data_IF_898982672288
#
_entry.id   IF_898982672288
#
_cell.length_a   1.000
_cell.length_b   1.000
_cell.length_c   1.000
_cell.angle_alpha   90.00
_cell.angle_beta   90.00
_cell.angle_gamma   90.00
#
_symmetry.space_group_name_H-M   'P 1'
#
loop_
_entity.id
_entity.type
_entity.pdbx_description
1 polymer ?
#
# COMPACT_ATOMS: atom_id res chain seq x y z
N UNK A 1 15.75 -10.90 -5.23
CA UNK A 1 14.67 -10.63 -4.19
C UNK A 1 13.36 -10.54 -4.76
N UNK A 2 13.13 -11.27 -5.54
CA UNK A 2 11.97 -11.76 -6.24
C UNK A 2 11.63 -12.85 -5.36
N UNK A 3 11.86 -13.88 -4.85
CA UNK A 3 11.57 -14.66 -4.00
C UNK A 3 10.69 -14.48 -3.12
N UNK A 4 11.41 -13.52 -2.31
CA UNK A 4 10.82 -13.03 -0.89
C UNK A 4 10.01 -12.23 -0.67
N UNK A 5 9.76 -11.41 -2.00
CA UNK A 5 8.30 -10.62 -2.01
C UNK A 5 6.86 -11.76 -2.22
N UNK A 6 7.34 -12.36 -2.89
CA UNK A 6 6.56 -13.83 -3.01
C UNK A 6 5.90 -14.30 -1.63
N UNK A 7 6.49 -14.96 -0.76
CA UNK A 7 6.14 -15.10 0.43
C UNK A 7 5.48 -14.51 1.37
N UNK A 8 5.97 -13.27 1.30
CA UNK A 8 5.21 -12.37 2.19
C UNK A 8 3.69 -11.87 1.71
N UNK A 9 3.46 -11.34 -0.07
CA UNK A 9 2.31 -11.78 -0.57
C UNK A 9 1.58 -13.20 -0.54
N UNK A 10 2.01 -14.32 -0.69
CA UNK A 10 1.15 -15.24 -1.24
C UNK A 10 0.87 -15.41 0.47
N UNK A 11 1.55 -15.59 1.97
CA UNK A 11 1.62 -15.49 3.04
C UNK A 11 0.62 -14.75 3.49
N UNK A 12 0.19 -13.56 3.20
CA UNK A 12 -0.47 -12.42 3.40
C UNK A 12 -2.00 -12.80 2.78
N UNK A 13 -1.83 -12.95 1.47
CA UNK A 13 -3.20 -13.80 0.43
C UNK A 13 -3.67 -14.67 1.00
N UNK A 14 -2.94 -15.95 1.39
CA UNK A 14 -3.61 -16.96 1.91
C UNK A 14 -4.13 -17.05 3.27
N UNK A 15 -3.64 -16.07 4.53
CA UNK A 15 -4.16 -15.85 5.26
C UNK A 15 -5.61 -15.27 5.33
N UNK A 16 -5.71 -14.16 4.29
CA UNK A 16 -7.17 -13.65 3.90
C UNK A 16 -7.95 -14.38 3.67
N UNK A 17 -7.70 -15.02 2.36
CA UNK A 17 -8.22 -16.34 1.92
C UNK A 17 -8.84 -17.06 2.39
N UNK A 18 -8.03 -17.79 3.57
CA UNK A 18 -8.37 -18.63 4.90
C UNK A 18 -9.11 -18.54 5.99
N UNK A 19 -9.10 -17.17 6.39
CA UNK A 19 -10.30 -16.23 7.05
C UNK A 19 -11.55 -16.43 6.38
N UNK A 20 -11.61 -16.23 5.02
CA UNK A 20 -13.15 -16.07 4.71
C UNK A 20 -13.88 -16.89 4.83
N UNK A 21 -13.62 -18.28 4.35
CA UNK A 21 -14.53 -19.44 4.59
C UNK A 21 -15.24 -19.87 6.05
N UNK A 22 -14.23 -19.25 6.80
CA UNK A 22 -14.38 -19.46 8.28
C UNK A 22 -15.37 -18.61 8.84
N UNK A 23 -15.40 -17.00 8.45
CA UNK A 23 -16.04 -16.28 8.52
C UNK A 23 -17.95 -16.14 8.07
N UNK A 24 -18.01 -17.00 6.84
CA UNK A 24 -19.75 -17.31 6.61
C UNK A 24 -20.24 -18.29 7.50
N UNK A 25 -20.77 -17.47 8.06
CA UNK A 25 -21.44 -18.76 9.19
C UNK A 25 -22.70 -18.88 8.71
N UNK A 26 -22.52 -20.63 8.82
CA UNK A 26 -23.37 -21.69 9.16
C UNK A 26 -22.28 -23.35 9.69
N UNK A 27 -22.75 -23.96 10.63
CA UNK A 27 -21.70 -24.90 10.81
C UNK A 27 -22.01 -26.30 10.81
N UNK A 28 -21.30 -26.74 9.38
CA UNK A 28 -21.32 -27.65 8.72
C UNK A 28 -20.79 -27.86 7.36
N UNK A 29 -20.73 -28.91 6.99
CA UNK A 29 -19.76 -29.45 5.53
C UNK A 29 -20.26 -28.32 4.64
N UNK A 30 -21.70 -28.55 4.51
CA UNK A 30 -23.03 -27.48 3.51
C UNK A 30 -22.23 -26.18 3.38
N UNK A 31 -21.68 -25.59 4.90
CA UNK A 31 -21.86 -24.05 4.93
C UNK A 31 -19.65 -23.63 4.75
N UNK A 32 -19.13 -24.71 5.00
CA UNK A 32 -17.77 -24.47 3.99
C UNK A 32 -18.08 -25.16 2.36
N UNK A 33 -19.01 -25.87 1.79
CA UNK A 33 -18.82 -26.01 0.54
C UNK A 33 -19.61 -24.07 0.19
N UNK A 34 -20.53 -24.00 1.17
CA UNK A 34 -21.16 -22.67 0.43
C UNK A 34 -20.01 -21.37 0.60
N UNK A 35 -19.46 -21.39 1.58
CA UNK A 35 -18.19 -20.67 1.73
C UNK A 35 -17.20 -20.37 0.67
N UNK A 36 -17.07 -21.78 0.41
CA UNK A 36 -15.84 -21.53 -0.76
C UNK A 36 -17.05 -21.59 -1.88
N UNK A 37 -18.09 -21.40 -2.06
CA UNK A 37 -18.78 -21.96 -3.63
C UNK A 37 -18.90 -20.19 -3.95
N UNK A 38 -19.21 -19.33 -2.99
CA UNK A 38 -19.31 -18.09 -2.75
C UNK A 38 -18.12 -17.38 -2.71
N UNK A 39 -17.25 -18.02 -2.32
CA UNK A 39 -15.64 -17.15 -2.69
C UNK A 39 -15.22 -16.42 -4.10
N UNK A 40 -15.27 -15.00 -3.67
CA UNK A 40 -15.53 -14.30 -5.08
C UNK A 40 -14.30 -13.97 -4.76
N UNK A 41 -12.61 -14.03 -5.43
CA UNK A 41 -11.60 -13.45 -5.75
C UNK A 41 -11.32 -12.96 -7.13
N UNK A 42 -11.01 -12.05 -7.25
CA UNK A 42 -10.55 -11.45 -8.75
C UNK A 42 -9.21 -12.18 -9.18
N UNK A 43 -9.00 -13.25 -8.44
CA UNK A 43 -7.12 -13.70 -8.66
C UNK A 43 -7.28 -15.37 -8.34
N UNK A 44 -8.04 -15.42 -7.04
CA UNK A 44 -7.98 -17.32 -6.79
C UNK A 44 -9.19 -17.37 -6.95
N UNK A 45 -9.60 -19.04 -6.97
CA UNK A 45 -10.14 -19.86 -6.50
C UNK A 45 -9.94 -20.46 -5.55
N UNK A 46 -10.84 -21.00 -4.44
CA UNK A 46 -10.82 -22.17 -3.34
C UNK A 46 -11.99 -23.26 -3.72
N UNK A 47 -11.07 -23.99 -3.22
CA UNK A 47 -11.84 -25.76 -3.19
C UNK A 47 -12.05 -26.33 -2.53
N UNK A 48 -12.71 -27.46 -1.83
CA UNK A 48 -12.74 -28.61 -0.90
C UNK A 48 -12.28 -29.66 -1.54
N UNK A 49 -10.71 -30.35 -1.41
CA UNK A 49 -10.24 -31.57 -1.97
C UNK A 49 -10.70 -32.41 -1.42
N UNK A 50 -10.95 -32.24 -0.09
CA UNK A 50 -11.15 -33.59 1.04
C UNK A 50 -11.99 -32.82 1.93
N UNK A 51 -12.74 -33.26 3.04
CA UNK A 51 -13.24 -33.48 4.12
C UNK A 51 -13.86 -34.98 4.53
N UNK A 52 -13.10 -35.07 6.04
CA UNK A 52 -13.73 -36.60 6.69
C UNK A 52 -13.86 -35.68 7.97
N UNK A 53 -15.65 -35.67 8.11
CA UNK A 53 -16.17 -35.51 9.19
C UNK A 53 -16.44 -36.24 10.31
N UNK A 54 -15.58 -35.77 11.33
CA UNK A 54 -16.00 -36.73 12.68
C UNK A 54 -17.07 -35.95 13.86
N UNK A 55 -17.42 -36.47 14.93
CA UNK A 55 -18.52 -35.97 15.49
C UNK A 55 -18.07 -34.75 16.31
N UNK A 56 -16.64 -35.11 16.99
CA UNK A 56 -16.31 -33.83 17.56
C UNK A 56 -15.22 -32.84 17.28
N UNK A 57 -14.85 -33.69 15.96
CA UNK A 57 -13.73 -33.07 15.27
C UNK A 57 -14.14 -33.60 13.60
N UNK A 58 -13.38 -32.42 12.56
CA UNK A 58 -13.27 -32.74 10.92
C UNK A 58 -11.79 -32.60 11.17
N UNK A 59 -11.09 -33.32 9.89
CA UNK A 59 -10.39 -32.84 9.41
C UNK A 59 -10.61 -32.26 7.51
N UNK A 60 -10.14 -31.41 7.18
CA UNK A 60 -10.49 -31.02 5.90
C UNK A 60 -9.28 -30.20 5.10
N UNK A 61 -9.36 -30.83 3.78
CA UNK A 61 -8.10 -29.78 2.95
C UNK A 61 -8.94 -29.17 1.79
N UNK A 62 -7.87 -28.21 1.70
CA UNK A 62 -8.52 -26.83 0.86
C UNK A 62 -7.84 -26.58 -0.22
N UNK A 63 -8.05 -26.56 -1.45
CA UNK A 63 -6.62 -26.05 -2.53
C UNK A 63 -7.05 -24.46 -3.13
N UNK A 64 -6.39 -23.53 -2.55
CA UNK A 64 -5.87 -22.39 -3.19
C UNK A 64 -5.63 -22.36 -4.71
N UNK A 65 -5.86 -22.02 -5.83
CA UNK A 65 -5.62 -22.08 -6.81
C UNK A 65 -5.59 -20.84 -7.96
N UNK A 66 -4.59 -20.20 -7.58
CA UNK A 66 -4.17 -18.73 -8.56
C UNK A 66 -4.84 -18.71 -9.86
N UNK A 67 -5.64 -18.24 -10.25
CA UNK A 67 -6.44 -18.01 -11.51
C UNK A 67 -5.80 -16.75 -12.22
N UNK A 68 -5.63 -15.61 -11.74
CA UNK A 68 -4.94 -14.65 -12.84
C UNK A 68 -4.04 -15.11 -13.52
N UNK A 69 -3.83 -15.10 -15.03
CA UNK A 69 -3.04 -15.96 -15.95
C UNK A 69 -1.73 -15.00 -15.62
N UNK A 70 -1.59 -13.97 -15.67
CA UNK A 70 -0.50 -12.65 -15.18
C UNK A 70 0.72 -13.27 -14.25
N UNK A 71 -0.06 -13.57 -13.00
CA UNK A 71 0.02 -14.04 -11.89
C UNK A 71 0.53 -15.22 -11.84
N UNK A 72 -0.21 -16.24 -12.70
CA UNK A 72 0.52 -17.94 -13.00
C UNK A 72 1.82 -17.68 -13.65
N UNK A 73 1.55 -17.14 -14.84
CA UNK A 73 2.90 -16.96 -15.97
C UNK A 73 4.29 -17.00 -14.94
N UNK A 74 4.20 -15.47 -14.17
CA UNK A 74 5.03 -15.03 -12.91
C UNK A 74 5.46 -15.95 -12.32
N UNK A 75 4.56 -17.18 -11.43
CA UNK A 75 4.67 -18.01 -10.49
C UNK A 75 5.24 -18.68 -11.33
N UNK A 76 4.67 -19.23 -12.46
CA UNK A 76 5.29 -20.42 -13.30
C UNK A 76 7.04 -20.83 -13.63
N UNK A 77 7.13 -19.09 -13.67
CA UNK A 77 8.43 -18.67 -14.36
C UNK A 77 9.44 -18.35 -12.80
N UNK A 78 9.07 -18.31 -12.39
CA UNK A 78 10.11 -18.35 -11.14
C UNK A 78 10.01 -19.70 -9.89
N UNK A 79 9.41 -21.01 -10.80
CA UNK A 79 9.62 -21.93 -10.14
C UNK A 79 8.21 -22.18 -8.88
N UNK A 80 7.11 -21.78 -8.45
CA UNK A 80 6.85 -21.32 -7.66
C UNK A 80 5.20 -21.75 -7.83
N UNK A 81 4.59 -23.54 -7.48
CA UNK A 81 3.55 -23.65 -7.11
C UNK A 81 2.07 -22.47 -7.22
N UNK A 82 1.34 -22.63 -8.09
CA UNK A 82 0.18 -21.47 -8.34
C UNK A 82 -0.68 -22.10 -8.04
N UNK A 83 -1.14 -23.74 -6.97
CA UNK A 83 -1.84 -24.09 -6.02
C UNK A 83 -1.00 -24.58 -4.73
N UNK A 84 -1.87 -23.54 -3.36
CA UNK A 84 -1.57 -23.90 -2.43
C UNK A 84 -2.38 -25.07 -1.65
N UNK A 85 -1.92 -26.13 -0.87
CA UNK A 85 -3.05 -26.90 -0.23
C UNK A 85 -2.83 -26.56 1.34
N UNK A 86 -4.14 -26.45 1.69
CA UNK A 86 -4.27 -26.52 3.30
C UNK A 86 -5.07 -27.06 3.69
N UNK A 87 -4.10 -28.21 4.89
CA UNK A 87 -4.95 -29.02 5.49
C UNK A 87 -5.09 -28.08 7.41
N UNK A 88 -6.73 -28.73 7.69
CA UNK A 88 -7.35 -28.10 8.29
C UNK A 88 -7.78 -29.14 9.66
N UNK A 89 -7.71 -28.81 10.99
CA UNK A 89 -7.94 -29.76 11.81
C UNK A 89 -9.42 -28.83 12.21
N UNK A 90 -10.60 -29.40 12.60
CA UNK A 90 -11.87 -28.45 13.07
C UNK A 90 -12.32 -29.21 13.95
N UNK A 91 -12.09 -28.49 15.39
CA UNK A 91 -13.02 -29.03 16.88
C UNK A 91 -14.55 -28.42 16.59
N UNK A 92 -15.22 -29.25 16.73
CA UNK A 92 -16.63 -28.83 17.26
C UNK A 92 -16.62 -28.70 18.61
N UNK A 93 -16.89 -27.35 19.08
CA UNK A 93 -17.34 -26.93 20.22
C UNK A 93 -18.78 -26.40 20.35
N UNK A 94 -19.71 -26.42 22.00
CA UNK A 94 -20.69 -26.07 22.17
C UNK A 94 -20.84 -24.20 22.03
N UNK A 95 -19.71 -23.67 21.60
CA UNK A 95 -19.96 -22.26 21.05
C UNK A 95 -19.52 -22.11 19.80
N UNK A 96 -18.86 -22.90 19.08
CA UNK A 96 -18.56 -22.37 17.92
C UNK A 96 -17.41 -23.70 17.49
N UNK A 97 -16.82 -22.91 16.07
CA UNK A 97 -15.57 -24.12 15.69
C UNK A 97 -14.45 -23.76 15.63
N UNK A 98 -13.67 -24.07 15.96
CA UNK A 98 -12.22 -24.04 16.31
C UNK A 98 -11.61 -24.62 14.97
N UNK A 99 -10.22 -23.54 14.29
CA UNK A 99 -9.84 -24.61 13.28
C UNK A 99 -8.22 -24.53 13.40
N UNK A 100 -7.32 -25.48 13.20
CA UNK A 100 -5.84 -25.39 13.00
C UNK A 100 -5.46 -25.59 11.92
N UNK A 101 -5.15 -24.60 10.97
CA UNK A 101 -4.52 -24.48 9.41
C UNK A 101 -3.00 -24.52 9.52
N UNK A 102 -2.60 -25.41 8.74
CA UNK A 102 -1.08 -26.01 8.10
C UNK A 102 -1.12 -26.17 6.57
N UNK A 103 0.54 -25.58 5.75
CA UNK A 103 0.43 -25.79 4.67
C UNK A 103 1.47 -26.81 3.92
N UNK A 104 0.83 -28.48 4.25
CA UNK A 104 1.52 -29.59 3.95
C UNK A 104 2.58 -29.23 2.80
N UNK A 105 2.56 -28.51 1.46
CA UNK A 105 3.17 -28.69 0.73
C UNK A 105 4.46 -28.08 1.11
N UNK A 106 4.39 -27.12 2.18
CA UNK A 106 5.43 -26.27 2.48
C UNK A 106 5.97 -26.45 3.99
N UNK A 107 6.02 -27.97 4.65
CA UNK A 107 6.71 -28.31 5.93
C UNK A 107 7.95 -27.25 6.21
N UNK A 108 8.73 -26.93 5.87
CA UNK A 108 9.76 -25.95 6.07
C UNK A 108 9.40 -24.65 6.39
N UNK A 109 8.18 -24.21 5.98
CA UNK A 109 7.68 -22.60 5.89
C UNK A 109 6.53 -22.97 7.30
N UNK A 110 7.24 -22.90 8.55
CA UNK A 110 6.39 -23.04 9.94
C UNK A 110 5.32 -22.23 10.16
N UNK A 111 4.36 -22.14 9.29
CA UNK A 111 3.01 -21.06 9.46
C UNK A 111 1.74 -22.28 9.94
N UNK A 112 1.39 -21.69 10.57
CA UNK A 112 -0.03 -21.91 11.46
C UNK A 112 -0.90 -20.93 11.84
N UNK A 113 -2.09 -21.33 11.15
CA UNK A 113 -3.12 -20.59 11.24
C UNK A 113 -4.16 -21.08 12.52
N UNK A 114 -4.81 -20.59 13.04
CA UNK A 114 -5.35 -20.48 14.66
C UNK A 114 -6.61 -20.08 14.17
N UNK A 115 -8.07 -20.09 13.99
CA UNK A 115 -9.13 -19.78 13.66
C UNK A 115 -10.31 -20.25 15.08
N UNK A 116 -11.21 -19.23 15.23
CA UNK A 116 -12.47 -19.55 15.99
C UNK A 116 -13.47 -18.69 15.54
N UNK A 117 -14.27 -19.35 14.74
CA UNK A 117 -16.08 -19.07 14.32
C UNK A 117 -16.48 -19.21 15.33
N UNK A 118 -17.59 -18.00 15.95
CA UNK A 118 -18.35 -18.13 16.96
C UNK A 118 -19.51 -18.13 16.35
N UNK A 119 -20.90 -18.90 17.39
CA UNK A 119 -22.36 -19.21 16.84
C UNK A 119 -22.79 -17.93 15.89
N UNK A 120 -22.42 -16.67 15.79
CA UNK A 120 -23.33 -15.16 15.11
C UNK A 120 -22.15 -15.13 14.12
N UNK A 121 -21.15 -16.66 13.66
CA UNK A 121 -20.64 -16.31 12.32
C UNK A 121 -19.00 -15.53 12.25
N UNK A 122 -19.00 -14.42 13.14
CA UNK A 122 -17.89 -13.86 13.56
C UNK A 122 -16.57 -14.83 13.48
N UNK A 123 -15.32 -14.50 13.46
CA UNK A 123 -14.02 -15.32 13.11
C UNK A 123 -13.22 -14.72 13.98
N UNK A 124 -12.71 -14.80 15.09
CA UNK A 124 -11.51 -14.70 15.30
C UNK A 124 -9.88 -15.07 14.87
N UNK A 125 -9.15 -14.96 14.27
CA UNK A 125 -7.76 -15.86 13.86
C UNK A 125 -6.30 -15.01 14.42
N UNK A 126 -5.55 -16.45 14.66
CA UNK A 126 -4.17 -15.77 15.00
C UNK A 126 -3.19 -16.63 13.77
N UNK A 127 -2.65 -16.01 12.69
CA UNK A 127 -1.45 -16.37 12.75
C UNK A 127 -0.26 -16.56 13.41
N UNK A 128 0.85 -17.36 13.10
CA UNK A 128 1.60 -17.65 13.68
C UNK A 128 2.79 -18.49 12.45
N UNK A 129 3.85 -17.76 12.54
CA UNK A 129 5.02 -17.97 12.22
C UNK A 129 6.27 -18.44 13.38
N UNK A 130 6.15 -19.62 13.66
CA UNK A 130 7.68 -20.04 14.33
C UNK A 130 8.76 -19.56 13.47
N UNK A 131 10.21 -19.66 14.39
CA UNK A 131 11.65 -19.37 13.86
C UNK A 131 11.81 -19.83 12.34
N UNK A 132 11.73 -19.11 10.86
CA UNK A 132 11.89 -19.67 10.17
C UNK A 132 13.45 -19.15 9.74
N UNK A 133 13.91 -20.26 8.88
CA UNK A 133 15.43 -19.92 8.38
C UNK A 133 15.19 -21.11 7.12
N UNK A 134 15.49 -20.09 6.04
CA UNK A 134 15.55 -20.57 5.12
C UNK A 134 16.66 -20.10 3.69
N UNK A 135 17.20 -20.97 2.73
CA UNK A 135 18.23 -20.22 1.86
C UNK A 135 17.22 -20.83 0.56
N UNK A 136 17.43 -19.13 -0.17
CA UNK A 136 17.05 -19.24 -1.25
C UNK A 136 18.14 -19.85 -2.26
N UNK A 137 18.04 -20.72 -3.25
CA UNK A 137 18.66 -21.03 -4.21
C UNK A 137 18.62 -20.04 -5.32
N UNK A 138 19.14 -19.24 -5.82
CA UNK A 138 19.49 -18.99 -7.36
C UNK A 138 20.84 -18.41 -7.80
N UNK A 139 21.13 -17.83 -9.05
CA UNK A 139 22.13 -16.99 -9.40
C UNK A 139 22.66 -16.29 -7.85
N UNK A 140 22.19 -15.80 -7.36
CA UNK A 140 22.44 -15.26 -5.75
C UNK A 140 21.99 -15.47 -4.68
N UNK A 141 22.47 -16.90 -3.91
CA UNK A 141 21.83 -17.32 -3.01
C UNK A 141 21.51 -16.48 -1.85
N UNK A 142 20.56 -15.87 -0.89
CA UNK A 142 19.89 -15.41 0.03
C UNK A 142 19.78 -16.52 0.91
N UNK A 143 20.04 -15.95 2.30
CA UNK A 143 19.84 -16.84 3.71
C UNK A 143 18.49 -16.26 4.02
N UNK A 144 17.46 -16.40 4.17
CA UNK A 144 16.51 -15.44 5.16
C UNK A 144 15.93 -15.98 6.35
N UNK A 145 16.17 -15.15 7.73
CA UNK A 145 15.81 -15.66 9.15
C UNK A 145 14.40 -14.70 8.81
N UNK A 146 13.48 -15.33 10.20
CA UNK A 146 12.77 -14.68 10.61
C UNK A 146 12.33 -14.91 12.16
N UNK A 147 12.67 -14.21 13.15
CA UNK A 147 11.79 -14.49 13.88
C UNK A 147 10.26 -14.74 14.06
N UNK A 148 10.40 -15.28 15.37
CA UNK A 148 8.59 -15.96 15.95
C UNK A 148 8.26 -15.12 15.56
N UNK A 149 6.91 -14.78 14.95
CA UNK A 149 5.88 -13.71 14.18
C UNK A 149 4.42 -13.93 14.65
N UNK A 150 3.28 -13.13 14.62
CA UNK A 150 2.39 -13.42 14.86
C UNK A 150 1.80 -11.98 14.21
N UNK A 151 0.40 -12.97 13.48
CA UNK A 151 -0.98 -11.75 13.32
C UNK A 151 -1.96 -12.24 13.91
N UNK A 152 -2.72 -11.31 14.86
CA UNK A 152 -4.06 -11.37 15.57
C UNK A 152 -4.73 -10.88 14.91
N UNK A 153 -6.37 -11.11 14.38
CA UNK A 153 -7.33 -10.32 13.67
C UNK A 153 -8.60 -11.30 14.04
N UNK A 154 -9.90 -10.34 13.68
CA UNK A 154 -11.05 -10.74 13.43
C UNK A 154 -12.14 -10.58 12.35
N UNK A 155 -12.71 -11.11 11.83
CA UNK A 155 -13.52 -10.90 10.52
C UNK A 155 -14.81 -11.00 11.12
N UNK A 156 -16.15 -10.21 10.56
CA UNK A 156 -17.31 -10.27 10.95
C UNK A 156 -17.89 -10.70 9.99
N UNK A 157 -19.42 -11.65 9.98
CA UNK A 157 -20.22 -11.66 8.75
C UNK A 157 -20.49 -10.57 7.60
N UNK A 158 -20.34 -9.25 8.35
CA UNK A 158 -20.73 -7.93 7.46
C UNK A 158 -18.94 -7.17 6.76
N UNK A 159 -17.89 -8.35 6.44
CA UNK A 159 -17.04 -8.22 5.70
C UNK A 159 -16.05 -7.38 6.59
N UNK A 160 -16.12 -6.47 7.84
CA UNK A 160 -15.26 -6.05 8.73
C UNK A 160 -14.40 -7.18 9.06
N UNK A 161 -12.97 -6.88 8.52
CA UNK A 161 -11.92 -7.00 9.32
C UNK A 161 -10.76 -6.25 9.86
N UNK A 162 -10.56 -6.79 11.35
CA UNK A 162 -9.07 -6.23 12.24
C UNK A 162 -7.96 -6.97 11.74
N UNK A 163 -6.85 -6.21 11.83
CA UNK A 163 -5.87 -7.23 12.60
C UNK A 163 -4.84 -6.49 13.12
N UNK A 164 -3.60 -7.06 13.52
CA UNK A 164 -2.58 -7.09 14.19
C UNK A 164 -1.33 -7.60 13.85
N UNK A 165 -0.42 -7.02 13.11
CA UNK A 165 0.74 -7.64 13.12
C UNK A 165 2.17 -7.47 14.13
N UNK A 166 2.66 -8.62 14.28
CA UNK A 166 4.27 -8.13 15.02
C UNK A 166 4.97 -8.79 14.52
N UNK A 167 6.21 -8.85 13.58
CA UNK A 167 7.31 -9.76 13.38
C UNK A 167 8.62 -8.58 14.04
N UNK A 168 9.51 -8.98 15.41
CA UNK A 168 10.20 -8.60 15.67
C UNK A 168 11.20 -8.62 14.95
N UNK A 169 11.77 -9.28 13.82
CA UNK A 169 12.71 -9.23 13.46
C UNK A 169 13.46 -10.23 12.01
N UNK A 170 13.79 -9.49 11.05
CA UNK A 170 13.92 -10.39 9.57
C UNK A 170 15.19 -9.60 9.31
N UNK A 171 16.21 -10.87 9.09
CA UNK A 171 17.24 -10.70 8.28
C UNK A 171 17.56 -11.64 7.11
N UNK A 172 18.33 -10.81 5.95
CA UNK A 172 18.38 -11.28 4.80
C UNK A 172 20.07 -11.25 4.69
N UNK A 173 20.53 -12.20 4.47
CA UNK A 173 21.93 -12.51 4.45
C UNK A 173 22.47 -12.91 3.06
N UNK A 174 23.11 -12.09 2.60
CA UNK A 174 23.47 -12.45 1.11
C UNK A 174 25.02 -12.78 1.06
N UNK A 175 25.46 -13.61 -0.16
CA UNK A 175 26.93 -14.08 -0.46
C UNK A 175 27.98 -13.32 -0.29
N UNK A 176 27.55 -11.95 -0.63
CA UNK A 176 28.50 -10.87 -1.18
C UNK A 176 28.84 -10.17 0.29
N UNK A 177 28.44 -11.12 1.71
CA UNK A 177 28.84 -10.12 2.73
C UNK A 177 27.71 -9.08 3.34
N UNK A 178 26.97 -8.73 2.38
CA UNK A 178 25.78 -8.01 2.32
C UNK A 178 25.19 -8.65 3.68
N UNK A 179 24.20 -7.84 4.38
CA UNK A 179 23.15 -8.22 5.47
C UNK A 179 22.18 -6.81 5.12
N UNK A 180 21.04 -7.35 5.44
CA UNK A 180 19.35 -6.32 5.30
C UNK A 180 18.96 -6.72 6.65
N UNK A 181 18.63 -6.24 7.57
CA UNK A 181 18.12 -6.29 9.26
C UNK A 181 16.85 -5.46 9.38
N UNK A 182 15.82 -5.72 9.32
CA UNK A 182 15.04 -5.42 9.96
C UNK A 182 14.39 -5.63 11.01
N UNK A 183 13.40 -4.82 12.13
CA UNK A 183 13.61 -4.84 13.24
C UNK A 183 11.85 -3.77 13.62
N UNK A 184 11.81 -4.88 14.24
CA UNK A 184 10.12 -4.35 15.14
C UNK A 184 9.33 -4.27 14.09
N UNK A 185 8.83 -4.95 13.33
CA UNK A 185 7.69 -4.90 11.95
C UNK A 185 6.50 -4.97 12.51
N UNK A 186 5.27 -3.70 12.56
CA UNK A 186 4.52 -3.89 13.15
C UNK A 186 3.61 -3.34 12.62
N UNK A 187 2.27 -3.84 12.57
CA UNK A 187 0.84 -3.42 11.98
C UNK A 187 -0.12 -3.36 12.33
N UNK A 188 -1.34 -2.58 12.17
CA UNK A 188 -2.08 -2.53 12.53
C UNK A 188 -3.74 -1.68 12.05
N UNK A 189 -4.86 -2.82 11.43
CA UNK A 189 -5.63 -2.10 11.32
C UNK A 189 -7.42 -2.82 11.36
N UNK A 190 -8.09 -1.80 10.79
CA UNK A 190 -9.97 -2.10 10.67
C UNK A 190 -10.27 -1.61 9.43
N UNK A 191 -10.79 -2.39 8.94
CA UNK A 191 -11.62 -1.76 7.89
C UNK A 191 -12.83 -2.71 6.94
N UNK A 192 -12.96 -2.57 6.06
CA UNK A 192 -13.85 -3.37 4.91
C UNK A 192 -13.79 -3.44 3.29
N UNK A 193 -13.69 -4.27 2.87
CA UNK A 193 -13.93 -4.11 1.30
C UNK A 193 -15.21 -3.63 0.94
N UNK A 194 -15.53 -2.80 -0.14
CA UNK A 194 -16.91 -2.37 -0.62
C UNK A 194 -16.89 -2.24 -2.25
N UNK A 195 -16.97 -3.06 -3.01
CA UNK A 195 -17.18 -2.74 -4.40
C UNK A 195 -15.87 -1.99 -4.79
N UNK A 196 -15.03 -3.47 -4.60
CA UNK A 196 -13.22 -3.33 -5.04
C UNK A 196 -12.74 -2.20 -4.39
N UNK A 197 -13.21 -1.37 -3.50
CA UNK A 197 -12.42 -0.42 -2.57
C UNK A 197 -12.32 -0.65 -1.24
N UNK A 198 -10.99 -0.51 -0.42
CA UNK A 198 -11.23 -0.11 0.88
C UNK A 198 -11.32 0.73 1.20
N UNK A 199 -12.39 0.43 2.30
CA UNK A 199 -13.08 1.47 3.52
C UNK A 199 -12.55 1.54 4.79
N UNK A 200 -11.24 2.30 5.47
CA UNK A 200 -10.91 1.67 6.83
C UNK A 200 -9.65 2.57 7.27
N UNK A 201 -8.91 2.43 8.21
CA UNK A 201 -7.83 2.85 8.67
C UNK A 201 -6.45 1.60 8.61
N UNK A 202 -4.99 1.67 8.48
CA UNK A 202 -4.23 1.03 8.57
C UNK A 202 -2.92 1.40 8.99
N UNK A 203 -2.27 1.15 9.85
CA UNK A 203 -0.82 1.62 10.14
C UNK A 203 0.23 0.21 9.81
N UNK A 204 1.67 0.79 9.68
CA UNK A 204 2.74 0.19 9.65
C UNK A 204 3.68 0.56 9.69
N UNK A 205 4.27 0.00 10.63
CA UNK A 205 5.68 0.75 11.41
C UNK A 205 6.79 -0.10 11.32
N UNK A 206 8.21 0.48 10.95
CA UNK A 206 9.42 -0.21 11.12
C UNK A 206 10.41 0.48 12.03
N UNK A 207 10.49 0.21 12.95
CA UNK A 207 11.47 0.82 13.90
C UNK A 207 12.64 0.77 13.00
N UNK A 208 13.41 -0.32 12.88
CA UNK A 208 14.97 -0.15 11.80
C UNK A 208 15.25 -1.22 10.87
N UNK A 209 15.42 -0.17 9.99
CA UNK A 209 16.34 -1.16 8.74
C UNK A 209 17.67 -0.67 7.98
N UNK A 210 18.25 -2.09 8.65
CA UNK A 210 20.00 -1.59 8.41
C UNK A 210 20.11 -2.22 7.20
N UNK A 211 20.85 -1.93 6.42
CA UNK A 211 21.94 -2.38 5.17
C UNK A 211 23.62 -2.34 5.72
N UNK A 212 24.15 -3.73 5.97
CA UNK A 212 25.74 -3.27 6.49
C UNK A 212 26.16 -4.29 5.18
N UNK A 213 27.56 -3.89 4.39
CA UNK A 213 28.26 -4.52 3.73
C UNK A 213 29.99 -4.54 4.27
N UNK A 214 30.02 -6.27 4.22
CA UNK A 214 31.07 -6.42 5.31
C UNK A 214 31.56 -6.01 6.71
N UNK A 215 30.20 -6.16 7.42
CA UNK A 215 30.43 -5.10 8.47
C UNK A 215 30.54 -3.81 8.45
N UNK A 216 30.37 -2.99 7.67
CA UNK A 216 30.06 -1.61 8.00
C UNK A 216 28.63 -1.29 7.46
N UNK A 217 28.29 -0.09 8.20
CA UNK A 217 26.43 0.41 7.20
C UNK A 217 26.74 0.92 6.33
N UNK A 218 25.88 0.46 5.34
CA UNK A 218 25.84 1.43 4.18
C UNK A 218 25.10 2.24 3.88
N UNK A 219 23.22 2.24 5.00
CA UNK A 219 22.04 2.51 4.83
C UNK A 219 21.39 2.28 5.84
N UNK A 220 21.17 3.01 6.63
CA UNK A 220 20.27 2.83 8.05
C UNK A 220 18.84 4.02 7.96
N UNK A 221 17.67 3.15 8.20
CA UNK A 221 16.71 3.91 8.48
C UNK A 221 15.58 4.00 9.65
N UNK A 222 15.82 4.86 10.21
CA UNK A 222 15.18 4.24 12.19
C UNK A 222 13.85 5.07 11.73
N UNK A 223 12.61 4.49 12.48
CA UNK A 223 11.14 4.90 12.31
C UNK A 223 10.53 4.98 11.64
N UNK A 224 10.70 4.19 10.82
CA UNK A 224 9.24 4.49 9.68
C UNK A 224 7.93 4.20 9.88
N UNK A 225 6.99 4.89 9.32
CA UNK A 225 5.91 4.88 10.22
C UNK A 225 4.79 4.94 8.54
N UNK A 226 3.83 4.68 8.61
CA UNK A 226 3.34 4.85 7.37
C UNK A 226 1.37 4.61 7.36
N UNK A 227 0.53 5.51 7.56
CA UNK A 227 -0.71 5.29 7.80
C UNK A 227 -1.50 5.48 6.90
N UNK A 228 -2.70 4.74 6.62
CA UNK A 228 -3.27 5.04 5.44
C UNK A 228 -4.79 5.00 5.85
N UNK A 229 -5.80 6.40 5.18
CA UNK A 229 -7.21 6.39 5.74
C UNK A 229 -8.13 5.93 4.79
N UNK A 230 -9.67 5.78 4.40
CA UNK A 230 -10.17 5.84 3.14
C UNK A 230 -11.61 5.63 3.88
N UNK A 231 -12.13 6.51 3.70
CA UNK A 231 -13.57 6.91 3.43
C UNK A 231 -14.41 7.43 2.38
N UNK A 232 -15.86 7.04 2.54
CA UNK A 232 -16.76 7.66 1.75
C UNK A 232 -17.33 8.80 2.34
N UNK A 233 -17.97 9.84 1.74
CA UNK A 233 -18.68 10.66 2.40
C UNK A 233 -19.91 10.85 3.15
N UNK A 234 -20.24 11.44 3.47
CA UNK A 234 -21.92 10.85 4.05
C UNK A 234 -23.10 10.77 2.94
N UNK A 235 -22.53 10.98 1.91
CA UNK A 235 -23.59 10.81 0.91
C UNK A 235 -23.48 9.28 0.24
N UNK A 236 -22.16 9.17 0.50
CA UNK A 236 -21.41 7.96 -0.23
C UNK A 236 -21.53 7.80 -1.71
N UNK A 237 -21.19 8.71 -2.71
CA UNK A 237 -21.20 9.72 -3.45
C UNK A 237 -19.64 9.78 -3.57
N UNK A 238 -18.98 10.61 -2.64
CA UNK A 238 -17.48 10.77 -2.49
C UNK A 238 -16.67 10.00 -1.68
N UNK A 239 -15.50 9.52 -2.35
CA UNK A 239 -14.60 8.86 -1.91
C UNK A 239 -12.67 9.52 -1.95
N UNK A 240 -12.77 9.23 -0.38
CA UNK A 240 -11.13 10.46 -0.16
C UNK A 240 -10.17 9.10 0.16
N UNK A 241 -9.01 9.29 -0.53
CA UNK A 241 -8.14 8.44 0.76
C UNK A 241 -6.93 9.28 1.22
N UNK A 242 -6.16 9.30 2.26
CA UNK A 242 -5.04 9.96 3.01
C UNK A 242 -4.03 9.15 3.04
N UNK A 243 -2.69 9.45 2.87
CA UNK A 243 -1.69 8.75 3.09
C UNK A 243 -1.03 9.84 4.10
N UNK A 244 -0.23 9.10 4.99
CA UNK A 244 0.82 9.81 5.88
C UNK A 244 1.94 8.49 5.97
N UNK A 245 3.41 9.27 5.73
CA UNK A 245 4.47 8.58 5.46
C UNK A 245 5.41 9.48 6.84
N UNK A 246 6.39 8.86 7.54
CA UNK A 246 7.64 9.52 8.39
C UNK A 246 8.25 8.48 7.99
N UNK A 247 9.83 9.49 8.17
CA UNK A 247 10.71 8.87 8.55
C UNK A 247 11.87 9.80 9.76
N UNK A 248 11.84 8.56 10.99
CA UNK A 248 12.67 9.36 11.91
C UNK A 248 13.96 10.09 11.48
N UNK A 249 14.69 9.27 10.85
CA UNK A 249 16.51 9.30 10.67
C UNK A 249 16.44 8.28 9.37
N UNK A 250 17.35 8.71 8.99
CA UNK A 250 17.52 7.97 7.38
C UNK A 250 19.33 8.39 7.51
N UNK A 251 20.22 7.54 6.80
CA UNK A 251 21.69 7.85 6.66
C UNK A 251 21.92 6.79 5.84
N UNK A 252 23.14 7.24 5.63
CA UNK A 252 23.69 6.66 3.83
C UNK A 252 25.12 7.16 3.38
N UNK A 253 25.65 6.84 2.64
CA UNK A 253 27.22 7.40 2.67
C UNK A 253 27.36 8.99 2.37
N UNK A 254 26.94 9.04 1.40
CA UNK A 254 26.33 10.61 1.29
C UNK A 254 25.78 11.69 2.28
N UNK A 255 24.96 11.26 3.24
CA UNK A 255 24.65 12.07 4.05
C UNK A 255 23.07 11.75 4.85
N UNK A 256 22.98 12.39 5.60
CA UNK A 256 21.47 12.39 6.81
C UNK A 256 20.56 13.41 6.05
N UNK A 257 19.02 12.65 6.54
CA UNK A 257 18.03 13.16 6.44
C UNK A 257 16.80 12.84 8.18
N UNK A 258 16.24 13.78 8.59
CA UNK A 258 15.93 13.81 9.74
C UNK A 258 14.06 14.23 9.79
N UNK A 259 13.53 13.61 10.54
CA UNK A 259 12.14 14.23 10.46
C UNK A 259 11.07 14.53 9.51
N UNK A 260 11.73 13.31 8.02
CA UNK A 260 10.72 13.37 6.81
C UNK A 260 9.31 12.84 7.53
N UNK A 261 8.60 13.67 6.35
CA UNK A 261 6.92 13.62 6.82
C UNK A 261 6.22 14.19 5.51
N UNK A 262 5.58 13.12 4.53
CA UNK A 262 4.62 13.19 3.86
C UNK A 262 3.35 12.71 3.78
N UNK A 263 2.30 13.95 3.85
CA UNK A 263 1.02 13.38 4.27
C UNK A 263 0.61 13.96 3.11
N UNK A 264 -0.46 12.96 1.99
CA UNK A 264 -0.91 13.18 0.81
C UNK A 264 -2.03 12.44 0.99
N UNK A 265 -2.89 13.59 0.08
CA UNK A 265 -4.57 12.94 -0.05
C UNK A 265 -5.29 13.23 -1.37
N UNK A 266 -5.94 12.06 -1.89
CA UNK A 266 -6.75 12.12 -2.98
C UNK A 266 -8.09 11.98 -2.55
N UNK A 267 -8.87 13.28 -2.60
CA UNK A 267 -10.33 13.52 -1.92
C UNK A 267 -11.13 13.92 -2.77
N UNK A 268 -12.23 13.83 -3.11
CA UNK A 268 -13.85 13.81 -3.43
C UNK A 268 -14.43 13.36 -4.94
N UNK A 269 -13.07 12.45 -4.57
CA UNK A 269 -13.63 11.13 -5.84
C UNK A 269 -14.87 10.54 -6.09
N UNK A 270 -15.52 10.30 -7.66
CA UNK A 270 -16.58 10.36 -8.14
C UNK A 270 -16.76 8.36 -7.20
N UNK A 271 -17.12 8.02 -6.56
CA UNK A 271 -17.47 6.72 -5.41
C UNK A 271 -17.53 5.84 -7.34
N UNK A 272 -18.24 6.24 -7.75
CA UNK A 272 -18.85 4.88 -9.02
C UNK A 272 -17.63 4.92 -10.13
N UNK A 273 -17.70 5.76 -10.50
CA UNK A 273 -15.94 5.84 -11.71
C UNK A 273 -14.92 5.54 -10.72
N UNK A 274 -14.44 5.51 -9.28
CA UNK A 274 -13.41 4.95 -8.98
C UNK A 274 -13.65 3.78 -8.64
N UNK A 275 -14.72 3.56 -8.30
CA UNK A 275 -15.12 1.63 -8.01
C UNK A 275 -14.81 1.12 -9.20
N UNK A 276 -15.32 1.61 -10.62
CA UNK A 276 -15.09 0.81 -11.75
C UNK A 276 -13.87 0.63 -12.39
N UNK A 277 -12.74 2.08 -12.39
CA UNK A 277 -11.27 2.00 -12.07
C UNK A 277 -10.85 1.03 -11.70
N UNK A 278 -10.75 0.97 -10.21
CA UNK A 278 -10.75 0.08 -8.91
C UNK A 278 -10.55 -1.26 -9.77
N UNK A 279 -11.65 -2.21 -9.95
CA UNK A 279 -11.96 -2.91 -10.47
C UNK A 279 -11.49 -3.49 -12.28
N UNK A 280 -10.91 -2.48 -12.57
CA UNK A 280 -10.55 -2.61 -13.50
C UNK A 280 -8.91 -3.13 -13.54
N UNK A 281 -8.05 -2.32 -12.72
CA UNK A 281 -7.22 -2.75 -12.28
C UNK A 281 -6.53 -3.75 -11.23
N UNK A 282 -7.71 -4.33 -10.55
CA UNK A 282 -7.58 -5.91 -9.91
C UNK A 282 -7.77 -7.12 -10.90
N UNK A 283 -8.39 -6.28 -11.83
CA UNK A 283 -8.24 -7.49 -13.13
C UNK A 283 -7.79 -8.33 -13.44
N UNK A 284 -6.24 -7.29 -14.65
CA UNK A 284 -5.43 -7.82 -15.40
C UNK A 284 -3.93 -6.93 -14.91
N UNK A 285 -3.35 -7.34 -15.13
CA UNK A 285 -1.61 -6.49 -15.06
C UNK A 285 -1.23 -5.60 -16.29
N UNK A 286 -2.30 -6.18 -17.56
CA UNK A 286 -1.50 -5.58 -18.86
C UNK A 286 -3.29 -5.05 -19.15
N UNK A 287 -3.90 -3.90 -19.59
CA UNK A 287 -5.00 -3.40 -19.95
C UNK A 287 -5.24 -3.66 -21.26
N UNK A 288 -6.01 -4.66 -22.03
CA UNK A 288 -6.62 -4.85 -23.31
C UNK A 288 -6.98 -3.48 -23.92
N UNK A 289 -7.02 -3.20 -24.81
CA UNK A 289 -7.39 -2.02 -26.04
C UNK A 289 -8.83 -2.11 -25.55
N UNK A 290 -9.92 -3.46 -25.18
CA UNK A 290 -10.95 -3.41 -24.32
C UNK A 290 -11.70 -2.41 -23.37
N UNK A 291 -10.15 -2.89 -22.60
CA UNK A 291 -10.56 -2.54 -20.92
C UNK A 291 -10.22 -0.84 -20.87
N UNK A 292 -9.35 -0.17 -22.39
CA UNK A 292 -8.89 0.58 -22.36
C UNK A 292 -10.29 1.62 -22.55
N UNK A 293 -11.15 0.77 -23.53
CA UNK A 293 -12.44 1.51 -23.82
C UNK A 293 -13.42 1.89 -22.84
N UNK A 294 -13.49 0.74 -21.60
CA UNK A 294 -13.95 0.81 -20.77
C UNK A 294 -13.65 1.87 -19.51
N UNK A 295 -12.34 2.22 -19.49
CA UNK A 295 -11.63 2.97 -18.39
C UNK A 295 -11.88 4.70 -19.14
N UNK A 296 -12.06 5.36 -20.31
CA UNK A 296 -12.20 6.17 -21.20
C UNK A 296 -12.89 7.26 -20.56
N UNK A 297 -14.02 6.26 -20.19
CA UNK A 297 -15.21 7.65 -19.48
C UNK A 297 -15.35 7.82 -17.94
N UNK A 298 -14.44 6.64 -17.38
CA UNK A 298 -14.66 7.23 -16.46
C UNK A 298 -13.39 7.76 -15.56
N UNK A 299 -12.02 8.11 -16.58
CA UNK A 299 -11.89 9.48 -16.41
C UNK A 299 -11.98 10.51 -16.62
N UNK A 300 -12.98 10.71 -18.02
CA UNK A 300 -14.04 11.48 -18.33
C UNK A 300 -14.73 12.25 -16.80
N UNK A 301 -15.48 10.90 -16.28
CA UNK A 301 -16.45 11.33 -15.06
C UNK A 301 -15.71 11.77 -13.91
N UNK A 302 -14.20 11.19 -13.26
CA UNK A 302 -13.92 11.90 -12.76
C UNK A 302 -13.56 13.35 -12.41
N UNK A 303 -13.15 13.98 -13.94
CA UNK A 303 -12.54 15.06 -14.30
C UNK A 303 -13.77 16.10 -14.44
N UNK A 304 -14.86 15.55 -14.70
CA UNK A 304 -16.27 16.31 -14.56
C UNK A 304 -16.97 16.11 -13.27
N UNK A 305 -16.70 15.30 -12.64
CA UNK A 305 -17.18 15.33 -11.08
C UNK A 305 -16.45 16.53 -10.07
N UNK A 306 -15.05 16.68 -10.63
CA UNK A 306 -13.96 17.67 -9.64
C UNK A 306 -13.38 16.23 -8.85
N UNK A 307 -12.28 16.62 -8.54
CA UNK A 307 -11.22 15.79 -7.02
C UNK A 307 -10.58 16.83 -6.75
N UNK A 308 -9.68 16.78 -6.10
CA UNK A 308 -8.76 17.19 -5.47
C UNK A 308 -7.57 16.18 -5.08
N UNK A 309 -6.07 16.96 -5.18
CA UNK A 309 -4.95 16.10 -4.60
C UNK A 309 -4.32 17.12 -3.74
N UNK A 310 -4.25 16.79 -2.51
CA UNK A 310 -3.36 17.56 -1.53
C UNK A 310 -2.01 16.81 -0.72
N UNK A 311 -0.75 17.44 -1.00
CA UNK A 311 -0.01 17.76 0.01
C UNK A 311 0.03 18.36 0.79
N UNK A 312 -0.34 17.95 2.19
CA UNK A 312 -0.64 19.04 3.52
C UNK A 312 0.73 19.32 4.29
N UNK A 313 1.49 18.08 3.75
CA UNK A 313 3.16 18.45 4.78
C UNK A 313 3.48 17.54 3.59
N UNK A 314 4.48 18.16 3.11
CA UNK A 314 6.08 17.77 2.59
C UNK A 314 7.67 18.22 3.47
N UNK A 315 7.78 17.26 4.88
CA UNK A 315 9.15 17.95 5.03
C UNK A 315 10.17 17.67 5.22
N UNK A 316 11.04 18.05 5.90
CA UNK A 316 12.67 16.82 6.06
C UNK A 316 13.90 17.70 6.83
N UNK A 317 14.23 17.77 7.86
CA UNK A 317 16.16 18.26 7.85
C UNK A 317 16.80 17.71 7.17
N UNK A 318 17.38 18.08 6.56
CA UNK A 318 18.59 18.00 5.54
C UNK A 318 19.56 18.84 5.51
N UNK A 319 21.04 17.67 5.91
CA UNK A 319 22.00 18.56 6.75
C UNK A 319 21.86 19.39 7.58
N UNK A 320 21.33 19.37 8.60
CA UNK A 320 20.52 20.60 9.64
C UNK A 320 19.54 21.59 9.21
N UNK A 321 19.47 22.00 7.95
CA UNK A 321 18.78 22.26 7.61
C UNK A 321 17.12 22.17 7.10
N UNK A 322 16.14 22.97 7.64
CA UNK A 322 14.53 22.57 7.20
C UNK A 322 14.31 22.81 5.52
N UNK A 323 13.30 22.08 5.11
CA UNK A 323 12.44 21.82 3.88
C UNK A 323 10.75 21.39 4.18
N UNK A 324 9.99 22.85 4.36
CA UNK A 324 8.78 22.22 4.42
C UNK A 324 7.55 22.86 3.14
N UNK A 325 6.98 22.15 2.74
CA UNK A 325 6.34 21.79 0.84
C UNK A 325 4.61 21.82 1.70
N UNK A 326 4.01 22.63 1.03
CA UNK A 326 2.35 21.94 0.57
C UNK A 326 2.01 22.20 -0.81
N UNK A 327 0.93 21.86 -1.11
CA UNK A 327 0.50 21.85 -2.34
C UNK A 327 -0.85 21.59 -2.00
N UNK A 328 -1.82 21.93 -2.63
CA UNK A 328 -3.39 21.58 -3.06
C UNK A 328 -2.90 22.33 -4.42
N UNK A 329 -4.08 21.37 -4.98
CA UNK A 329 -4.47 20.90 -6.58
C UNK A 329 -5.86 20.31 -6.71
N UNK A 330 -6.81 21.45 -7.06
CA UNK A 330 -8.33 21.17 -7.28
C UNK A 330 -8.83 21.42 -8.66
N UNK A 331 -9.55 19.86 -9.00
CA UNK A 331 -10.14 20.05 -10.37
C UNK A 331 -11.41 20.31 -10.40
N UNK A 332 -12.33 21.40 -10.44
CA UNK A 332 -13.56 21.79 -9.86
C UNK A 332 -14.29 20.73 -11.10
N UNK A 333 -15.56 20.84 -10.49
CA UNK A 333 -17.05 20.11 -11.01
C UNK A 333 -17.41 20.33 -12.40
N UNK A 334 -17.47 19.85 -13.50
CA UNK A 334 -17.59 20.58 -14.62
C UNK A 334 -16.77 20.76 -15.89
N UNK A 335 -15.56 20.13 -15.48
CA UNK A 335 -14.35 19.91 -16.44
C UNK A 335 -14.35 19.06 -17.05
N UNK A 336 -15.04 19.52 -18.60
CA UNK A 336 -14.90 18.69 -19.61
C UNK A 336 -14.10 18.38 -20.99
N UNK A 337 -14.40 16.85 -21.77
CA UNK A 337 -13.62 17.05 -22.76
C UNK A 337 -12.09 16.72 -22.98
N UNK A 338 -11.72 16.20 -21.34
CA UNK A 338 -10.17 16.15 -21.15
C UNK A 338 -9.46 14.90 -21.93
N UNK A 339 -11.00 14.24 -22.15
CA UNK A 339 -9.89 13.02 -23.03
C UNK A 339 -9.83 13.60 -24.65
N UNK A 340 -10.46 14.49 -25.35
CA UNK A 340 -10.19 15.03 -26.82
C UNK A 340 -8.89 16.30 -26.47
N UNK A 341 -9.11 16.93 -25.61
CA UNK A 341 -8.05 17.68 -25.02
C UNK A 341 -7.66 17.74 -23.44
N UNK A 342 -6.24 17.05 -23.25
CA UNK A 342 -5.53 17.25 -22.11
C UNK A 342 -5.13 18.04 -21.19
N UNK A 343 -4.97 19.46 -22.43
CA UNK A 343 -4.59 20.36 -22.20
C UNK A 343 -5.48 21.54 -21.34
N UNK A 344 -7.10 21.09 -21.45
CA UNK A 344 -8.04 21.75 -20.88
C UNK A 344 -8.02 21.60 -19.65
N UNK A 345 -7.71 20.83 -18.65
CA UNK A 345 -7.17 21.03 -17.38
C UNK A 345 -6.72 22.03 -16.62
N UNK A 346 -5.42 22.17 -17.57
CA UNK A 346 -5.00 23.50 -17.20
C UNK A 346 -5.10 24.58 -16.59
N UNK A 347 -6.21 25.40 -17.35
CA UNK A 347 -6.50 26.73 -17.34
C UNK A 347 -7.80 26.25 -16.26
N UNK A 348 -8.28 25.02 -15.85
CA UNK A 348 -9.69 24.81 -15.17
C UNK A 348 -9.06 24.64 -13.81
N UNK A 349 -7.56 23.85 -13.79
CA UNK A 349 -6.99 23.95 -11.93
C UNK A 349 -7.25 24.98 -11.06
N UNK A 350 -7.67 24.84 -9.91
CA UNK A 350 -7.37 25.59 -8.82
C UNK A 350 -6.28 25.06 -7.72
N UNK A 351 -6.51 26.06 -6.76
CA UNK A 351 -5.12 25.51 -5.96
C UNK A 351 -3.95 26.62 -5.21
N UNK A 352 -3.33 26.07 -4.30
CA UNK A 352 -2.32 26.73 -3.91
C UNK A 352 -0.98 25.96 -3.61
N UNK A 353 0.12 26.66 -3.31
CA UNK A 353 1.42 26.18 -3.12
C UNK A 353 2.45 27.02 -2.34
N UNK A 354 2.69 26.50 -1.04
CA UNK A 354 4.05 27.18 -0.03
C UNK A 354 5.09 26.02 0.26
N UNK A 355 6.17 27.14 0.36
CA UNK A 355 7.23 26.26 0.23
C UNK A 355 8.48 27.25 0.82
N UNK A 356 8.99 26.23 1.65
CA UNK A 356 9.92 26.72 2.74
C UNK A 356 11.14 26.60 2.50
N UNK A 357 12.36 27.12 2.19
CA UNK A 357 13.73 26.71 2.26
C UNK A 357 14.89 27.27 3.51
N UNK A 358 15.23 26.77 4.38
CA UNK A 358 15.98 27.79 5.37
C UNK A 358 17.14 28.12 4.78
N UNK A 359 18.12 28.83 5.37
CA UNK A 359 19.36 29.39 4.89
C UNK A 359 19.92 28.62 5.50
N UNK A 360 20.47 27.69 6.09
CA UNK A 360 21.23 26.34 6.52
C UNK A 360 20.79 25.45 5.07
N UNK A 361 19.63 25.02 4.51
CA UNK A 361 19.83 24.54 3.64
C UNK A 361 20.70 24.78 2.71
N UNK A 362 20.17 26.10 2.00
CA UNK A 362 20.97 27.08 0.98
C UNK A 362 22.26 26.89 1.04
N UNK A 363 22.84 27.05 2.42
CA UNK A 363 24.04 27.18 2.69
C UNK A 363 25.12 25.71 2.88
N UNK A 364 24.05 24.45 3.10
CA UNK A 364 24.40 22.70 3.24
C UNK A 364 24.61 22.50 1.20
N UNK A 365 24.22 23.12 0.65
CA UNK A 365 23.97 22.99 -1.30
C UNK A 365 23.66 24.10 -1.49
N UNK A 366 24.97 24.39 -1.96
CA UNK A 366 25.07 26.03 -2.75
C UNK A 366 24.42 25.74 -4.13
N UNK A 367 24.59 24.84 -5.01
CA UNK A 367 23.55 24.54 -6.07
C UNK A 367 22.20 24.42 -6.05
N UNK A 368 21.69 25.13 -4.79
CA UNK A 368 20.10 25.09 -4.82
C UNK A 368 19.92 27.01 -4.86
N UNK A 369 21.46 27.65 -4.95
CA UNK A 369 21.00 28.93 -4.35
C UNK A 369 21.13 29.87 -6.04
N UNK A 370 21.48 29.28 -6.77
CA UNK A 370 21.15 30.11 -8.37
C UNK A 370 19.53 30.20 -8.58
N UNK A 371 18.67 28.87 -8.49
CA UNK A 371 17.43 28.50 -8.54
C UNK A 371 16.93 29.77 -7.51
N UNK A 372 17.28 29.84 -6.51
CA UNK A 372 16.29 30.82 -5.34
C UNK A 372 16.71 31.87 -5.51
N UNK A 373 17.86 32.69 -6.04
CA UNK A 373 18.16 33.71 -6.70
C UNK A 373 17.79 34.14 -7.86
N UNK A 374 17.17 33.11 -8.78
CA UNK A 374 16.52 33.94 -10.11
C UNK A 374 14.97 34.49 -9.59
N UNK A 375 14.25 33.09 -8.95
CA UNK A 375 13.12 33.47 -7.81
C UNK A 375 12.83 34.79 -7.43
N UNK A 376 14.12 34.95 -6.30
CA UNK A 376 14.06 36.54 -5.45
C UNK A 376 14.14 37.46 -6.78
N UNK A 377 15.02 37.42 -8.27
CA UNK A 377 14.87 38.37 -8.46
C UNK A 377 13.51 38.74 -9.38
N UNK A 378 13.01 37.63 -9.55
CA UNK A 378 11.72 37.51 -10.04
C UNK A 378 10.13 38.04 -9.44
N UNK A 379 10.92 38.60 -7.92
CA UNK A 379 10.12 38.21 -6.90
C UNK A 379 9.33 37.04 -5.88
N UNK A 380 8.86 36.26 -7.10
CA UNK A 380 8.48 34.78 -6.88
C UNK A 380 8.62 33.93 -5.28
N UNK A 381 10.08 34.63 -4.75
CA UNK A 381 10.01 33.78 -3.56
C UNK A 381 10.29 35.57 -2.75
N UNK A 382 10.67 35.01 -1.21
CA UNK A 382 10.69 36.41 -0.34
C UNK A 382 11.53 35.16 0.49
N UNK A 383 13.04 36.32 1.10
CA UNK A 383 13.59 36.11 2.07
C UNK A 383 13.34 37.19 3.98
N UNK A 384 13.39 36.21 4.57
CA UNK A 384 13.13 36.35 5.78
C UNK A 384 14.42 36.09 6.90
N UNK A 385 14.71 36.62 7.88
CA UNK A 385 15.76 35.72 9.15
C UNK A 385 15.86 34.03 9.19
N UNK A 386 14.95 33.34 9.13
CA UNK A 386 15.04 32.11 9.00
C UNK A 386 14.80 31.46 7.43
N UNK A 387 14.80 32.07 6.20
CA UNK A 387 14.92 31.30 5.26
C UNK A 387 14.39 32.16 3.67
N UNK A 388 14.07 31.15 2.98
CA UNK A 388 13.40 31.44 1.61
C UNK A 388 11.67 31.39 1.75
N UNK A 389 11.30 31.67 1.43
CA UNK A 389 9.81 31.45 1.27
C UNK A 389 8.91 31.51 0.01
N UNK A 390 8.37 30.60 -0.81
CA UNK A 390 7.35 30.76 -1.98
C UNK A 390 5.61 30.51 -1.09
N UNK A 391 5.44 31.54 -1.89
CA UNK A 391 3.68 31.54 -1.47
C UNK A 391 3.22 31.68 -3.23
N UNK A 392 2.05 31.09 -3.43
CA UNK A 392 1.63 31.06 -4.83
C UNK A 392 0.20 30.59 -4.85
N UNK A 393 -1.34 31.02 -5.41
CA UNK A 393 -2.22 30.47 -5.74
C UNK A 393 -2.25 30.36 -7.19
N UNK A 394 -2.69 28.95 -7.76
CA UNK A 394 -3.25 28.65 -8.68
C UNK A 394 -4.32 28.76 -9.34
N UNK A 395 -4.55 29.81 -10.80
CA UNK A 395 -5.43 29.82 -10.95
C UNK A 395 -5.48 30.22 -12.36
N UNK A 396 -6.47 29.85 -13.65
CA UNK A 396 -6.13 30.37 -14.85
C UNK A 396 -5.10 29.79 -15.74
N UNK A 397 -4.35 28.59 -15.14
CA UNK A 397 -3.33 27.87 -15.69
C UNK A 397 -2.25 28.78 -15.17
N UNK A 398 -2.21 29.40 -14.41
CA UNK A 398 -0.98 30.38 -13.56
C UNK A 398 -0.37 29.96 -12.31
N UNK A 399 0.41 29.86 -11.85
CA UNK A 399 0.77 30.98 -10.71
C UNK A 399 0.60 32.10 -10.33
N UNK A 400 0.21 32.42 -9.38
CA UNK A 400 -0.25 34.05 -8.74
C UNK A 400 0.49 33.93 -7.56
N UNK A 401 1.74 35.03 -7.80
CA UNK A 401 2.64 35.10 -6.49
C UNK A 401 2.31 36.35 -5.61
N UNK A 402 2.51 36.24 -4.26
CA UNK A 402 2.49 37.44 -3.75
C UNK A 402 2.41 38.78 -3.95
N UNK A 403 3.48 39.02 -4.94
CA UNK A 403 3.81 40.35 -5.92
C UNK A 403 2.82 40.58 -7.16
N UNK A 404 2.50 39.57 -7.51
CA UNK A 404 1.38 40.11 -8.65
C UNK A 404 1.63 39.53 -9.79
N UNK A 405 3.11 38.76 -9.95
CA UNK A 405 3.84 38.16 -10.93
C UNK A 405 2.74 36.82 -10.74
N UNK A 406 3.09 36.41 -12.47
CA UNK A 406 1.98 34.93 -13.10
C UNK A 406 3.24 34.67 -13.59
N UNK A 407 3.66 33.02 -13.33
CA UNK A 407 3.75 32.07 -14.36
C UNK A 407 2.91 30.99 -14.87
N UNK A 408 2.99 30.46 -16.22
CA UNK A 408 2.27 29.61 -16.51
C UNK A 408 2.59 28.49 -16.04
N UNK A 409 1.98 27.83 -15.66
CA UNK A 409 1.84 26.45 -15.14
C UNK A 409 2.65 24.97 -15.54
N UNK A 410 2.22 25.43 -17.37
CA UNK A 410 2.91 24.73 -17.91
C UNK A 410 4.05 24.07 -18.66
N UNK A 411 4.79 25.67 -17.88
CA UNK A 411 6.71 25.32 -17.74
C UNK A 411 7.13 24.66 -16.64
N UNK A 412 6.37 24.24 -15.60
CA UNK A 412 6.30 23.35 -13.99
C UNK A 412 6.31 21.89 -15.13
N UNK A 413 5.26 21.83 -15.93
CA UNK A 413 4.77 20.23 -16.58
C UNK A 413 6.21 19.95 -17.34
N UNK A 414 6.69 21.06 -18.35
CA UNK A 414 7.54 20.59 -19.37
C UNK A 414 8.72 19.83 -19.54
N UNK A 415 9.66 19.79 -18.39
CA UNK A 415 10.47 18.49 -17.97
C UNK A 415 9.98 16.97 -17.98
N UNK A 416 8.45 17.00 -17.34
CA UNK A 416 8.07 16.08 -16.75
C UNK A 416 7.44 15.36 -18.35
N UNK A 417 7.28 16.10 -19.10
CA UNK A 417 6.46 15.71 -21.03
C UNK A 417 7.49 15.34 -21.54
N UNK A 418 8.88 15.86 -21.21
CA UNK A 418 10.04 16.23 -22.43
C UNK A 418 10.47 14.40 -21.99
N UNK A 419 10.89 14.26 -20.06
CA UNK A 419 11.33 12.80 -20.15
C UNK A 419 10.86 11.82 -20.42
N UNK A 420 9.79 11.52 -21.73
CA UNK A 420 9.33 10.82 -22.39
C UNK A 420 9.75 10.71 -23.69
N UNK A 421 10.90 11.18 -24.07
CA UNK A 421 11.64 11.22 -25.05
C UNK A 421 12.98 10.22 -25.37
#
# INVERSE_FOLDING_TARGET
>A
MKSIKMIGAVGGAVALGLCWPLAVGQIGESAIKDGLANFESASTKAELVNYQRGYLSSQMQTRYRITDPAIVAQLEAEGIPTEILVDSKLTHGLMGVSAVSTLPQFPQFPLQILSNTHLNGNTDYTVKLDQWNYVFQGEEPVTVTVEPAQMVGSVTTLGEVTFQLNMPKMILDFENQAQMVLSQISGDGQGKESEGLWLGSQSFKLDKLSVNQAGQTEFDVDGFTYHFTSALDGTQTRFTTAHQMKVANAKYSEGEFKDFALDFTLGDLDTAATTALSKLYQGSAEMTDQEVEQILPQVETLFNKGFFISIDKFAANISGGDFASNLRLSVPEGTQNVLQDPMAVVPALTGQTKTFISHQLVEAFPFIQEGIDQLMMMEMMKQDDKGYTLDAEIKEGNLVFSSGKTMPLVMLLMPLMMSQG
#
